data_IF_285733986826
#
_entry.id   IF_285733986826
#
_cell.length_a   1.000
_cell.length_b   1.000
_cell.length_c   1.000
_cell.angle_alpha   90.00
_cell.angle_beta   90.00
_cell.angle_gamma   90.00
#
_symmetry.space_group_name_H-M   'P 1'
#
loop_
_entity.id
_entity.type
_entity.pdbx_description
1 polymer ?
#
# COMPACT_ATOMS: atom_id res chain seq x y z
N UNK A 1 1.88 3.36 19.04
CA UNK A 1 0.79 4.25 18.53
C UNK A 1 -0.13 4.72 19.30
N UNK A 2 -0.64 5.73 19.14
CA UNK A 2 -1.57 6.29 20.29
C UNK A 2 -2.77 5.80 20.50
N UNK A 3 -3.05 4.71 19.26
CA UNK A 3 -4.61 3.95 19.31
C UNK A 3 -4.12 2.44 20.32
N UNK A 4 -3.03 2.18 20.79
CA UNK A 4 -2.29 0.83 21.83
C UNK A 4 -2.17 -0.33 20.32
N UNK A 5 -2.22 -0.08 19.01
CA UNK A 5 -2.45 -1.28 18.16
C UNK A 5 -1.17 -2.14 18.54
N UNK A 6 -0.06 -1.44 18.23
CA UNK A 6 0.99 -2.22 18.47
C UNK A 6 2.43 -0.93 18.85
N UNK A 7 2.99 -1.89 19.56
CA UNK A 7 4.07 -1.37 19.95
C UNK A 7 5.61 -1.77 19.96
N UNK A 8 6.52 -1.45 19.82
CA UNK A 8 7.54 -2.12 19.05
C UNK A 8 9.13 -0.91 19.23
N UNK A 9 10.07 -1.87 19.33
CA UNK A 9 11.35 -0.60 18.90
C UNK A 9 11.88 -0.76 17.64
N UNK A 10 12.18 0.59 17.32
CA UNK A 10 13.15 1.01 15.95
C UNK A 10 14.36 0.08 15.95
N UNK A 11 14.91 -0.21 15.22
CA UNK A 11 16.39 -0.53 15.11
C UNK A 11 17.09 -0.31 13.76
N UNK A 12 18.26 0.25 13.65
CA UNK A 12 19.24 0.43 12.85
C UNK A 12 19.26 -0.65 11.99
N UNK A 13 19.63 -2.16 12.57
CA UNK A 13 19.57 -3.28 11.63
C UNK A 13 18.02 -3.75 10.98
N UNK A 14 17.22 -3.48 11.40
CA UNK A 14 15.94 -3.65 10.84
C UNK A 14 16.01 -2.71 9.67
N UNK A 15 16.68 -1.47 9.61
CA UNK A 15 16.50 -0.70 8.35
C UNK A 15 17.67 -1.05 7.21
N UNK A 16 18.14 -1.24 7.98
CA UNK A 16 19.85 -1.89 6.61
C UNK A 16 20.35 -3.30 6.48
N UNK A 17 19.57 -3.49 7.56
CA UNK A 17 20.39 -5.52 8.20
C UNK A 17 18.65 -6.28 8.15
N UNK A 18 18.90 -7.16 8.40
CA UNK A 18 18.09 -8.41 9.10
C UNK A 18 18.52 -8.12 10.53
N UNK A 19 17.42 -7.34 11.08
CA UNK A 19 16.88 -7.12 12.28
C UNK A 19 16.14 -7.40 13.20
N UNK A 20 15.63 -7.79 14.18
CA UNK A 20 14.51 -7.43 15.50
C UNK A 20 14.00 -5.77 15.25
N UNK A 21 12.52 -6.49 15.45
CA UNK A 21 12.04 -4.70 15.32
C UNK A 21 11.38 -4.25 14.48
N UNK A 22 11.23 -2.76 14.37
CA UNK A 22 10.89 -2.16 13.11
C UNK A 22 11.43 -0.98 12.60
N UNK A 23 11.33 -0.65 11.46
CA UNK A 23 12.03 1.10 10.88
C UNK A 23 10.49 1.80 10.55
N UNK A 24 11.02 3.07 10.51
CA UNK A 24 10.19 3.76 9.89
C UNK A 24 9.59 3.65 7.83
N UNK A 25 10.43 3.47 7.50
CA UNK A 25 9.74 2.44 5.98
C UNK A 25 9.33 1.08 5.99
N UNK A 26 9.32 0.34 6.62
CA UNK A 26 8.33 -0.62 7.11
C UNK A 26 6.71 0.39 7.77
N UNK A 27 6.84 0.98 8.18
CA UNK A 27 5.93 1.33 8.84
C UNK A 27 4.99 2.48 7.54
N UNK A 28 5.83 3.17 7.03
CA UNK A 28 5.30 3.71 5.87
C UNK A 28 4.58 2.99 4.83
N UNK A 29 5.32 1.65 4.85
CA UNK A 29 4.60 0.34 3.84
C UNK A 29 3.55 0.20 4.22
N UNK A 30 3.31 -0.18 5.76
CA UNK A 30 2.28 -0.33 5.61
C UNK A 30 1.10 0.23 6.01
N UNK A 31 0.93 1.64 6.29
CA UNK A 31 0.21 3.34 6.37
C UNK A 31 0.11 3.19 4.89
N UNK A 32 0.73 3.04 3.62
CA UNK A 32 0.70 3.14 2.16
C UNK A 32 0.07 1.76 1.86
N UNK A 33 0.23 0.71 2.01
CA UNK A 33 -1.04 -0.36 1.61
C UNK A 33 -1.92 -0.46 2.41
N UNK A 34 -2.36 0.01 3.71
CA UNK A 34 -3.67 0.12 4.12
C UNK A 34 -4.55 0.82 3.61
N UNK A 35 -3.94 2.46 3.46
CA UNK A 35 -4.62 3.35 3.13
C UNK A 35 -5.08 3.12 0.95
N UNK A 36 -4.35 2.32 0.47
CA UNK A 36 -4.19 2.15 -0.76
C UNK A 36 -5.89 1.06 -0.68
N UNK A 37 -5.81 0.05 0.10
CA UNK A 37 -6.66 -0.91 0.29
C UNK A 37 -8.23 -0.37 0.89
N UNK A 38 -8.47 0.86 1.58
CA UNK A 38 -9.35 1.14 2.09
C UNK A 38 -9.97 2.37 0.98
N UNK A 39 -9.12 2.80 0.25
CA UNK A 39 -9.63 3.71 -0.75
C UNK A 39 -10.10 2.64 -2.11
N UNK A 40 -9.47 1.53 -2.63
CA UNK A 40 -9.71 0.61 -3.32
C UNK A 40 -11.54 0.02 -2.72
N UNK A 41 -11.38 0.13 -1.39
CA UNK A 41 -12.76 -0.47 -1.18
C UNK A 41 -13.88 0.45 -1.17
N UNK A 42 -13.18 1.83 -1.03
CA UNK A 42 -14.63 2.55 -1.16
C UNK A 42 -14.93 2.95 -2.48
N UNK A 43 -14.00 3.02 -3.38
CA UNK A 43 -14.17 3.06 -4.60
C UNK A 43 -15.15 2.27 -5.41
N UNK A 44 -14.92 0.94 -5.04
CA UNK A 44 -15.72 -0.51 -5.43
C UNK A 44 -17.01 -0.54 -5.08
N UNK A 45 -16.93 -0.05 -3.52
CA UNK A 45 -18.42 -0.03 -3.01
C UNK A 45 -19.38 1.18 -3.33
N UNK A 46 -18.88 1.97 -3.98
CA UNK A 46 -19.24 3.20 -4.57
C UNK A 46 -19.74 3.11 -5.91
N UNK A 47 -19.09 2.24 -6.43
CA UNK A 47 -19.77 1.57 -8.04
C UNK A 47 -20.91 0.49 -7.97
N UNK A 48 -21.12 -0.10 -6.57
CA UNK A 48 -22.25 -1.19 -6.39
C UNK A 48 -21.38 -2.32 -5.66
N UNK A 49 -19.97 -2.63 -5.57
CA UNK A 49 -19.52 -3.72 -5.81
C UNK A 49 -19.37 -3.97 -4.20
N UNK A 50 -19.16 -5.58 -3.85
CA UNK A 50 -18.91 -6.03 -2.56
C UNK A 50 -17.72 -6.60 -2.81
N UNK A 51 -17.04 -6.00 -2.46
CA UNK A 51 -15.51 -6.87 -2.31
C UNK A 51 -15.48 -7.58 -1.10
N UNK A 52 -14.96 -8.91 -1.54
CA UNK A 52 -15.05 -10.25 -0.32
C UNK A 52 -13.69 -9.66 0.15
N UNK A 53 -12.57 -9.66 -0.89
CA UNK A 53 -11.19 -9.53 0.45
C UNK A 53 -10.20 -8.26 -0.75
N UNK A 54 -9.06 -7.66 -0.04
CA UNK A 54 -8.37 -6.76 -0.84
C UNK A 54 -6.86 -7.03 0.28
N UNK A 55 -6.47 -7.87 -0.51
CA UNK A 55 -4.84 -7.73 0.33
C UNK A 55 -4.17 -7.07 -0.47
N UNK A 56 -3.02 -6.12 0.54
CA UNK A 56 -1.90 -5.37 -0.02
C UNK A 56 -1.06 -5.08 0.54
N UNK A 57 0.15 -5.49 -0.42
CA UNK A 57 1.62 -5.37 0.13
C UNK A 57 2.91 -4.63 -0.42
N UNK A 58 3.12 -3.83 0.51
CA UNK A 58 4.10 -2.74 0.09
C UNK A 58 5.28 -2.95 -0.09
N UNK A 59 6.24 -2.52 -0.20
CA UNK A 59 7.43 -2.65 -0.51
C UNK A 59 8.24 -1.07 -0.82
N UNK A 60 9.00 -0.61 0.44
CA UNK A 60 9.54 1.06 0.07
C UNK A 60 10.87 0.55 0.01
N UNK A 61 11.29 0.80 -1.11
CA UNK A 61 12.84 0.66 -1.65
C UNK A 61 13.47 2.00 -0.59
N UNK A 62 14.74 1.60 0.29
CA UNK A 62 15.92 2.91 0.45
C UNK A 62 17.24 2.88 -0.51
N UNK A 63 17.43 3.61 -0.77
CA UNK A 63 18.56 4.30 -1.22
C UNK A 63 20.03 4.95 -0.93
N UNK A 64 20.16 5.36 -1.74
CA UNK A 64 21.73 6.24 -1.64
C UNK A 64 21.21 7.56 -1.10
N UNK A 65 21.48 8.49 -0.20
CA UNK A 65 20.99 9.59 0.69
C UNK A 65 21.24 9.86 2.20
N UNK A 66 20.63 8.71 3.30
CA UNK A 66 19.31 7.30 2.70
C UNK A 66 18.36 8.20 1.86
N UNK A 67 17.82 7.73 1.21
CA UNK A 67 16.58 8.76 0.46
C UNK A 67 15.61 7.34 0.16
N UNK A 68 14.34 7.68 0.38
CA UNK A 68 13.52 6.95 -0.02
C UNK A 68 13.55 6.67 -1.86
N UNK A 69 13.60 5.79 -2.35
CA UNK A 69 13.62 5.87 -3.95
C UNK A 69 12.45 5.31 -4.72
N UNK A 70 11.77 4.53 -4.00
CA UNK A 70 10.58 3.54 -5.07
C UNK A 70 9.66 3.18 -3.85
N UNK A 71 8.31 3.11 -4.41
CA UNK A 71 7.30 2.22 -3.53
C UNK A 71 6.76 0.95 -4.51
N UNK A 72 6.76 -0.07 -4.34
CA UNK A 72 5.51 -0.93 -5.08
C UNK A 72 4.20 -1.20 -3.87
N UNK A 73 3.33 -1.60 -4.78
CA UNK A 73 2.58 -1.86 -4.31
C UNK A 73 1.69 -3.11 -4.87
N UNK A 74 1.34 -4.26 -4.64
CA UNK A 74 1.00 -5.52 -5.20
C UNK A 74 -0.35 -5.91 -4.13
N UNK A 75 -1.22 -5.64 -5.36
CA UNK A 75 -2.88 -5.85 -4.45
C UNK A 75 -3.20 -7.23 -5.41
N UNK A 76 -4.20 -7.86 -3.97
CA UNK A 76 -4.94 -9.34 -4.83
C UNK A 76 -6.17 -9.25 -4.04
N UNK A 77 -6.86 -9.17 -5.20
CA UNK A 77 -8.41 -8.73 -4.56
C UNK A 77 -9.24 -9.66 -5.00
N UNK A 78 -10.39 -10.20 -3.89
CA UNK A 78 -11.75 -10.83 -4.97
C UNK A 78 -12.76 -10.02 -4.70
N UNK A 79 -13.21 -9.58 -5.85
CA UNK A 79 -14.49 -8.80 -5.82
C UNK A 79 -15.07 -9.32 -7.34
N UNK A 80 -16.45 -9.79 -6.72
CA UNK A 80 -17.66 -10.60 -7.04
C UNK A 80 -18.28 -9.39 -8.32
N UNK A 81 -18.52 -9.85 -9.55
CA UNK A 81 -19.20 -8.92 -10.79
C UNK A 81 -17.99 -7.73 -11.18
N UNK A 82 -17.16 -7.50 -10.68
CA UNK A 82 -16.54 -6.61 -11.74
C UNK A 82 -15.76 -7.12 -12.99
N UNK A 83 -15.75 -6.33 -13.46
CA UNK A 83 -14.51 -6.99 -14.68
C UNK A 83 -12.88 -6.17 -14.54
N UNK A 84 -12.18 -7.14 -15.58
CA UNK A 84 -10.91 -6.90 -15.37
C UNK A 84 -10.53 -5.75 -15.84
N UNK A 85 -11.22 -4.82 -16.28
CA UNK A 85 -10.44 -3.50 -17.19
C UNK A 85 -11.24 -2.36 -15.98
N UNK A 86 -12.24 -2.61 -15.70
CA UNK A 86 -12.70 -1.79 -14.60
C UNK A 86 -11.72 -1.71 -13.24
N UNK A 87 -11.90 -2.94 -12.89
CA UNK A 87 -10.96 -3.21 -11.62
C UNK A 87 -9.58 -2.49 -11.75
N UNK A 88 -8.97 -2.59 -12.99
CA UNK A 88 -7.33 -1.91 -13.21
C UNK A 88 -7.63 -0.25 -12.77
N UNK A 89 -8.71 -0.17 -13.49
CA UNK A 89 -8.97 2.21 -13.48
C UNK A 89 -9.09 2.17 -12.44
N UNK A 90 -10.09 1.33 -11.26
CA UNK A 90 -10.12 1.75 -10.23
C UNK A 90 -8.67 0.98 -9.00
N UNK A 91 -8.47 0.17 -9.57
CA UNK A 91 -6.83 0.63 -8.74
C UNK A 91 -5.64 1.51 -8.99
N UNK A 92 -5.75 1.84 -10.38
CA UNK A 92 -5.34 2.95 -10.42
C UNK A 92 -5.11 4.36 -9.64
N UNK A 93 -6.59 4.28 -9.99
CA UNK A 93 -7.23 5.66 -9.15
C UNK A 93 -7.15 5.82 -7.84
N UNK A 94 -6.98 4.69 -6.80
CA UNK A 94 -6.43 4.45 -5.10
C UNK A 94 -5.05 4.61 -5.64
N UNK A 95 -4.80 4.25 -6.22
CA UNK A 95 -2.99 4.56 -6.32
C UNK A 95 -2.27 5.65 -6.02
N UNK A 96 -3.27 6.74 -7.18
CA UNK A 96 -2.96 8.11 -7.19
C UNK A 96 -3.91 9.38 -6.60
N UNK A 97 -5.16 8.79 -6.25
CA UNK A 97 -5.81 9.38 -4.94
C UNK A 97 -5.74 9.10 -3.54
N UNK A 98 -4.99 7.88 -3.50
CA UNK A 98 -5.36 7.88 -1.38
C UNK A 98 -4.19 8.99 -1.16
N UNK A 99 -4.60 9.14 -0.02
CA UNK A 99 -4.09 10.57 1.05
C UNK A 99 -2.78 9.74 1.38
N UNK A 100 -2.60 8.79 1.32
CA UNK A 100 -0.85 8.75 1.47
C UNK A 100 0.00 8.01 0.64
N UNK A 101 -0.64 7.54 -0.72
CA UNK A 101 0.12 8.45 -1.95
C UNK A 101 0.51 9.78 -2.18
N UNK A 102 -0.53 10.65 -1.85
CA UNK A 102 -0.53 11.98 -2.28
C UNK A 102 0.43 12.64 -1.38
N UNK A 103 0.75 12.26 -0.35
CA UNK A 103 1.37 12.58 0.95
C UNK A 103 3.08 12.03 0.36
N UNK A 104 3.00 11.08 -0.13
CA UNK A 104 4.23 10.51 -0.55
C UNK A 104 5.31 11.13 -2.38
N UNK A 105 4.17 11.90 -2.62
CA UNK A 105 4.01 12.03 -4.41
C UNK A 105 5.45 12.53 -4.20
N UNK A 106 6.34 12.98 -3.62
CA UNK A 106 7.95 13.17 -4.23
C UNK A 106 9.13 11.75 -3.89
N UNK A 107 8.41 11.01 -3.78
CA UNK A 107 8.99 9.45 -4.27
C UNK A 107 9.03 9.40 -5.55
N UNK A 108 10.64 8.66 -6.03
CA UNK A 108 10.31 9.17 -7.50
C UNK A 108 10.09 8.04 -8.35
N UNK A 109 9.30 6.90 -7.68
CA UNK A 109 8.00 5.91 -8.78
C UNK A 109 7.50 4.92 -7.41
N UNK A 110 6.05 5.12 -7.68
CA UNK A 110 5.25 4.50 -6.66
C UNK A 110 4.79 3.59 -7.51
N UNK A 111 5.07 2.24 -7.97
CA UNK A 111 4.28 1.35 -8.61
C UNK A 111 3.12 0.51 -8.37
N UNK A 112 1.93 0.08 -9.10
CA UNK A 112 0.83 -0.75 -8.31
C UNK A 112 1.11 -1.69 -9.63
N UNK A 113 1.23 -3.50 -8.64
CA UNK A 113 0.12 -4.30 -9.54
C UNK A 113 -0.79 -4.90 -9.21
N UNK A 114 -2.02 -4.54 -9.91
CA UNK A 114 -3.26 -5.22 -9.09
C UNK A 114 -3.78 -6.64 -9.81
N UNK A 115 -4.36 -7.58 -9.23
CA UNK A 115 -4.56 -8.62 -9.54
C UNK A 115 -5.73 -9.16 -9.19
N UNK A 116 -7.19 -9.47 -10.04
CA UNK A 116 -8.53 -9.21 -9.81
C UNK A 116 -8.54 -11.26 -9.70
N UNK A 117 -8.93 -11.67 -8.66
CA UNK A 117 -9.10 -13.25 -8.32
C UNK A 117 -9.94 -13.65 -8.74
N UNK A 118 -11.21 -13.09 -8.75
CA UNK A 118 -12.68 -13.82 -8.86
C UNK A 118 -13.48 -12.63 -8.73
#
# INVERSE_FOLDING_TARGET
>A
LGSGLCEGAYSFSSRFEEGAGTNPEELIAAAHAGCFSMFLSALLTEKGYAPERIATTAVVHLGAGPAITGIDLECEAIVPGVGEAEFQALAAEAKAKCPVSKALAAVPGIRLTARLLG
#
